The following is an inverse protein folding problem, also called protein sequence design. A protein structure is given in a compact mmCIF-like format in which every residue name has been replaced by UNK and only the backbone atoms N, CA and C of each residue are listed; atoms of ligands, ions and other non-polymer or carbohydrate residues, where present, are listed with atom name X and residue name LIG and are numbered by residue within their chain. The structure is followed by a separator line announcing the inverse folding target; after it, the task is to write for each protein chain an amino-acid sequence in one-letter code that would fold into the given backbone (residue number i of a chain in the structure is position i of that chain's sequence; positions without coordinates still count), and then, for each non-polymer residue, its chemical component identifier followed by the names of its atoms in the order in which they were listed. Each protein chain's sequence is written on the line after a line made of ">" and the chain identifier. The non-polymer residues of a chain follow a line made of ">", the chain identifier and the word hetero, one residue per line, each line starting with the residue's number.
data_IF_306004156952
#
_entry.id   IF_306004156952
#
_cell.length_a   1.000
_cell.length_b   1.000
_cell.length_c   1.000
_cell.angle_alpha   90.00
_cell.angle_beta   90.00
_cell.angle_gamma   90.00
#
_symmetry.space_group_name_H-M   'P 1'
#
loop_
_entity.id
_entity.type
_entity.pdbx_description
1 polymer ?
#
# COMPACT_ATOMS: atom_id res chain seq x y z
N UNK A 1 -18.95 6.10 -39.68
CA UNK A 1 -18.47 7.52 -38.74
C UNK A 1 -18.52 6.28 -37.22
N UNK A 2 -17.21 5.16 -37.33
CA UNK A 2 -16.96 3.96 -36.53
C UNK A 2 -15.90 4.64 -35.84
N UNK A 3 -16.37 4.89 -34.21
CA UNK A 3 -15.10 5.18 -33.35
C UNK A 3 -14.04 3.62 -32.92
N UNK A 4 -13.04 3.38 -33.43
CA UNK A 4 -12.20 2.51 -33.49
C UNK A 4 -11.91 1.92 -31.85
N UNK A 5 -11.61 0.72 -31.89
CA UNK A 5 -11.03 0.66 -30.04
C UNK A 5 -9.88 0.56 -29.43
N UNK A 6 -9.63 1.04 -28.44
CA UNK A 6 -8.63 1.45 -27.45
C UNK A 6 -7.81 0.07 -27.19
N UNK A 7 -7.41 -0.87 -27.61
CA UNK A 7 -6.44 -1.52 -27.47
C UNK A 7 -5.08 -0.78 -27.80
N UNK A 8 -4.56 -0.62 -26.53
CA UNK A 8 -3.03 0.33 -26.49
C UNK A 8 -2.38 -0.75 -27.08
N UNK A 9 -1.64 -0.52 -28.40
CA UNK A 9 -0.91 -0.93 -29.16
C UNK A 9 0.26 -2.21 -28.67
N UNK A 10 0.43 -2.93 -28.60
CA UNK A 10 1.30 -3.60 -29.11
C UNK A 10 1.03 -5.55 -29.38
N UNK A 11 0.53 -5.86 -30.50
CA UNK A 11 0.20 -7.40 -30.30
C UNK A 11 0.18 -7.78 -32.17
N UNK A 12 0.90 -7.38 -33.03
CA UNK A 12 1.37 -7.95 -34.07
C UNK A 12 2.10 -8.87 -33.93
N UNK A 13 1.47 -10.35 -34.21
CA UNK A 13 1.91 -11.44 -34.34
C UNK A 13 2.06 -12.41 -32.83
N UNK A 14 0.86 -13.10 -32.60
CA UNK A 14 0.59 -14.53 -32.58
C UNK A 14 -0.10 -15.15 -32.44
N UNK A 15 -0.18 -16.32 -33.25
CA UNK A 15 -1.41 -17.19 -33.16
C UNK A 15 -1.81 -18.28 -31.21
N UNK A 16 -3.05 -18.17 -31.21
CA UNK A 16 -3.12 -18.91 -29.90
C UNK A 16 -3.04 -18.51 -28.63
N UNK A 17 -3.02 -17.12 -28.46
CA UNK A 17 -2.92 -16.41 -27.39
C UNK A 17 -3.76 -16.33 -26.14
N UNK A 18 -4.05 -17.09 -24.99
CA UNK A 18 -4.63 -16.90 -23.74
C UNK A 18 -4.31 -15.28 -23.49
N UNK A 19 -5.52 -14.47 -23.25
CA UNK A 19 -5.60 -12.91 -22.56
C UNK A 19 -5.10 -13.28 -20.87
N UNK A 20 -3.83 -13.18 -20.58
CA UNK A 20 -3.22 -13.60 -19.45
C UNK A 20 -3.22 -12.01 -18.79
N UNK A 21 -4.61 -12.29 -17.53
CA UNK A 21 -4.87 -10.72 -16.90
C UNK A 21 -3.43 -11.08 -15.61
N UNK A 22 -2.25 -9.80 -16.57
CA UNK A 22 -1.30 -9.36 -15.50
C UNK A 22 -1.80 -9.10 -14.09
N UNK A 23 -1.13 -9.28 -13.17
CA UNK A 23 -1.45 -9.33 -11.90
C UNK A 23 -1.12 -7.77 -11.26
N UNK A 24 -1.49 -6.81 -11.45
CA UNK A 24 -1.50 -5.17 -11.14
C UNK A 24 -1.01 -5.34 -9.44
N UNK A 25 0.14 -4.85 -9.94
CA UNK A 25 0.22 -4.29 -8.47
C UNK A 25 -0.28 -2.71 -7.76
N UNK A 26 -0.15 -2.41 -7.02
CA UNK A 26 -1.21 -1.57 -6.33
C UNK A 26 0.81 -0.93 -5.72
N UNK A 27 1.14 0.39 -6.08
CA UNK A 27 2.19 1.04 -5.55
C UNK A 27 1.42 2.05 -4.56
N UNK A 28 2.63 1.98 -3.70
CA UNK A 28 1.72 2.98 -2.46
C UNK A 28 3.45 3.92 -1.98
N UNK A 29 3.20 4.76 -1.82
CA UNK A 29 3.97 5.55 -1.62
C UNK A 29 4.23 6.68 -0.53
N UNK A 30 5.04 6.50 0.48
CA UNK A 30 4.78 6.91 2.28
C UNK A 30 6.21 7.61 2.58
N UNK A 31 6.45 7.83 3.55
CA UNK A 31 7.66 8.94 4.50
C UNK A 31 7.69 8.60 5.65
N UNK A 32 8.90 8.25 5.85
CA UNK A 32 10.21 7.92 6.99
C UNK A 32 9.07 8.63 8.06
N UNK A 33 8.91 7.54 9.56
CA UNK A 33 8.26 7.80 10.80
C UNK A 33 6.65 8.48 10.71
N UNK A 34 6.14 8.48 9.20
CA UNK A 34 4.55 8.60 8.80
C UNK A 34 4.02 7.59 8.92
N UNK A 35 3.04 7.66 8.22
CA UNK A 35 1.83 6.43 8.09
C UNK A 35 1.54 6.25 7.00
N UNK A 36 0.91 4.87 6.18
CA UNK A 36 0.49 4.53 5.04
C UNK A 36 -0.64 3.87 5.63
N UNK A 37 -2.09 3.93 5.06
CA UNK A 37 -3.50 3.67 4.83
C UNK A 37 -3.15 2.95 3.02
N UNK A 38 -3.62 1.83 3.14
CA UNK A 38 -3.46 0.94 2.29
C UNK A 38 -4.86 0.05 2.25
N UNK A 39 -5.51 0.72 1.23
CA UNK A 39 -6.56 -0.24 0.63
C UNK A 39 -7.12 -1.57 -0.31
N UNK A 40 -7.54 -2.79 0.09
CA UNK A 40 -7.49 -3.61 -0.87
C UNK A 40 -8.74 -4.17 -1.07
N UNK A 41 -9.68 -3.47 -1.91
CA UNK A 41 -11.14 -4.08 -2.30
C UNK A 41 -10.98 -6.01 -3.21
N UNK A 42 -12.09 -6.44 -2.38
CA UNK A 42 -11.63 -7.91 -2.58
C UNK A 42 -13.71 -7.89 -3.28
N UNK A 43 -13.61 -9.16 -4.06
CA UNK A 43 -14.95 -9.31 -4.85
C UNK A 43 -16.63 -9.93 -3.49
N UNK A 44 -17.26 -9.63 -3.89
CA UNK A 44 -18.19 -10.00 -2.54
C UNK A 44 -18.55 -11.57 -2.12
N UNK A 45 -18.15 -12.23 -2.91
CA UNK A 45 -17.82 -13.78 -2.38
C UNK A 45 -16.61 -14.20 -1.21
N UNK A 46 -15.88 -12.62 -0.82
CA UNK A 46 -14.68 -13.03 0.57
C UNK A 46 -15.13 -11.77 1.48
N UNK A 47 -16.43 -11.64 1.34
CA UNK A 47 -17.02 -10.98 2.65
C UNK A 47 -16.81 -11.54 3.96
N UNK A 48 -17.08 -12.59 3.80
CA UNK A 48 -17.44 -13.40 5.27
C UNK A 48 -15.33 -14.80 5.36
N UNK A 49 -14.73 -13.76 4.67
CA UNK A 49 -13.44 -14.98 4.27
C UNK A 49 -12.53 -14.06 5.52
N UNK A 50 -11.79 -14.54 5.93
CA UNK A 50 -10.34 -14.47 6.57
C UNK A 50 -9.34 -13.54 5.92
N UNK A 51 -8.95 -12.70 6.20
CA UNK A 51 -8.07 -12.04 5.50
C UNK A 51 -6.91 -11.28 6.30
N UNK A 52 -5.58 -10.95 5.46
CA UNK A 52 -4.24 -10.75 6.46
C UNK A 52 -3.28 -9.81 5.65
N UNK A 53 -2.67 -9.31 6.09
CA UNK A 53 -2.15 -8.49 5.57
C UNK A 53 -0.14 -9.11 5.85
N UNK A 54 0.20 -9.12 5.06
CA UNK A 54 1.74 -10.10 4.88
C UNK A 54 2.93 -9.42 3.98
N UNK A 55 4.42 -9.60 4.65
CA UNK A 55 5.16 -9.54 3.89
C UNK A 55 5.88 -10.30 2.72
N UNK A 56 6.58 -9.76 1.66
CA UNK A 56 7.09 -11.06 1.03
C UNK A 56 8.64 -11.31 1.54
N UNK A 57 9.06 -12.65 1.80
CA UNK A 57 7.68 -13.82 0.87
C UNK A 57 7.00 -13.99 1.96
N UNK A 58 5.53 -13.91 1.23
CA UNK A 58 4.68 -14.85 2.59
C UNK A 58 4.58 -15.91 2.49
N UNK A 59 4.64 -16.33 3.38
CA UNK A 59 4.67 -17.64 4.33
C UNK A 59 4.25 -17.01 5.86
N UNK A 60 3.30 -17.82 6.37
CA UNK A 60 2.59 -17.95 8.00
C UNK A 60 3.35 -17.47 8.98
N UNK A 61 4.76 -17.55 9.08
CA UNK A 61 5.62 -16.52 9.50
C UNK A 61 5.86 -15.17 9.27
N UNK A 62 5.46 -14.83 8.22
CA UNK A 62 5.42 -13.06 7.44
C UNK A 62 4.09 -12.60 7.50
N UNK A 63 3.56 -13.39 7.94
CA UNK A 63 1.64 -12.66 8.58
C UNK A 63 1.88 -11.61 9.42
N UNK A 64 1.81 -10.16 9.29
CA UNK A 64 2.14 -9.02 10.41
C UNK A 64 0.58 -8.60 10.81
N UNK A 65 -0.42 -9.05 10.22
CA UNK A 65 -2.09 -8.95 11.19
C UNK A 65 -3.09 -9.46 9.87
N UNK A 66 -3.60 -10.37 10.87
CA UNK A 66 -4.55 -11.16 10.20
C UNK A 66 -6.42 -10.61 11.06
N UNK A 67 -6.98 -10.89 9.85
CA UNK A 67 -8.59 -10.66 10.81
C UNK A 67 -9.45 -12.08 9.86
N UNK A 68 -9.94 -12.76 11.18
CA UNK A 68 -10.70 -13.88 10.86
C UNK A 68 -12.08 -13.59 10.81
N UNK A 69 -12.84 -12.40 11.12
CA UNK A 69 -14.20 -11.85 10.90
C UNK A 69 -14.23 -10.59 10.15
N UNK A 70 -14.86 -10.09 9.44
CA UNK A 70 -15.10 -9.27 8.61
C UNK A 70 -15.74 -8.07 9.88
N UNK A 71 -15.74 -6.80 9.75
CA UNK A 71 -16.19 -5.71 10.12
C UNK A 71 -15.60 -5.46 11.56
N UNK A 72 -14.20 -6.07 11.61
CA UNK A 72 -13.28 -6.44 12.75
C UNK A 72 -12.24 -5.41 12.81
N UNK A 73 -11.42 -4.49 13.90
CA UNK A 73 -10.64 -3.74 13.80
C UNK A 73 -9.36 -4.32 14.33
N UNK A 74 -8.43 -4.89 14.34
CA UNK A 74 -7.17 -5.56 14.64
C UNK A 74 -6.05 -4.74 14.98
N UNK A 75 -5.15 -4.94 15.72
CA UNK A 75 -3.92 -4.45 15.66
C UNK A 75 -2.93 -5.11 16.14
N UNK A 76 -1.71 -4.88 15.68
CA UNK A 76 -0.35 -5.52 15.93
C UNK A 76 0.77 -4.56 16.04
N UNK A 77 1.56 -4.17 16.91
CA UNK A 77 2.44 -3.45 17.53
C UNK A 77 2.18 -2.02 16.06
N UNK A 78 3.13 -2.08 15.01
CA UNK A 78 2.87 -0.99 14.32
C UNK A 78 1.97 -1.16 13.46
N UNK A 79 1.19 -2.42 12.69
CA UNK A 79 0.30 -2.84 11.70
C UNK A 79 -1.46 -2.64 12.62
N UNK A 80 -2.49 -2.30 11.70
CA UNK A 80 -3.50 -2.60 11.68
C UNK A 80 -4.25 -2.42 10.45
N UNK A 81 -5.43 -3.34 10.69
CA UNK A 81 -6.00 -4.01 9.86
C UNK A 81 -7.67 -3.90 9.81
N UNK A 82 -8.56 -3.16 9.12
CA UNK A 82 -9.74 -3.46 9.51
C UNK A 82 -10.72 -3.82 8.29
N UNK A 83 -11.67 -5.01 8.11
CA UNK A 83 -12.32 -5.45 7.40
C UNK A 83 -13.28 -4.88 7.09
N UNK A 84 -13.63 -3.85 5.78
CA UNK A 84 -14.63 -3.65 5.73
C UNK A 84 -15.44 -3.97 4.60
N UNK A 85 -17.04 -5.02 5.67
CA UNK A 85 -17.68 -5.81 4.41
C UNK A 85 -18.41 -5.02 3.43
N UNK A 86 -19.24 -3.87 4.22
CA UNK A 86 -19.87 -3.41 3.24
C UNK A 86 -18.94 -2.25 2.21
N UNK A 87 -18.17 -2.12 2.31
CA UNK A 87 -16.92 -1.65 1.25
C UNK A 87 -16.39 -2.08 0.67
N UNK A 88 -16.44 -3.83 0.68
CA UNK A 88 -15.16 -4.45 0.29
C UNK A 88 -14.08 -4.61 0.35
N UNK A 89 -13.90 -3.95 1.08
CA UNK A 89 -12.20 -3.44 1.14
C UNK A 89 -11.44 -3.65 2.60
N UNK A 90 -10.39 -4.62 2.59
CA UNK A 90 -9.35 -4.81 3.61
C UNK A 90 -8.62 -3.09 3.74
N UNK A 91 -8.80 -3.07 4.80
CA UNK A 91 -8.16 -1.30 5.10
C UNK A 91 -6.57 -1.29 6.02
N UNK A 92 -5.60 -0.94 5.41
CA UNK A 92 -4.30 -1.71 6.54
C UNK A 92 -3.68 -0.61 6.60
N UNK A 93 -2.96 -0.19 7.76
CA UNK A 93 -2.57 0.86 8.24
C UNK A 93 -1.18 0.14 8.64
N UNK A 94 -0.40 1.22 8.42
CA UNK A 94 0.90 1.30 8.63
C UNK A 94 1.87 2.32 9.45
N UNK A 95 1.94 2.41 10.77
CA UNK A 95 2.40 3.61 11.57
C UNK A 95 4.12 3.37 11.69
N UNK A 96 4.43 4.93 11.78
CA UNK A 96 5.69 5.19 12.64
C UNK A 96 6.95 4.51 11.37
N UNK A 97 6.84 4.53 10.01
CA UNK A 97 7.10 3.74 9.21
C UNK A 97 8.84 4.32 8.89
N UNK A 98 9.86 3.42 8.66
CA UNK A 98 11.23 3.39 8.41
C UNK A 98 11.70 2.75 6.89
N UNK A 99 13.02 3.21 6.86
CA UNK A 99 13.10 2.96 5.70
C UNK A 99 13.72 1.20 4.93
N UNK A 100 13.29 0.15 6.40
CA UNK A 100 13.44 -0.83 6.54
C UNK A 100 12.03 -1.39 6.28
N UNK A 101 11.08 -0.98 6.40
CA UNK A 101 9.21 -1.22 5.83
C UNK A 101 9.54 -0.78 4.22
N UNK A 102 10.67 -0.32 3.15
CA UNK A 102 9.86 -0.75 1.94
C UNK A 102 9.98 -2.37 1.73
N UNK A 103 9.39 -2.24 0.26
CA UNK A 103 9.46 -3.33 -0.38
C UNK A 103 7.79 -4.09 -0.49
N UNK A 104 7.81 -5.25 -0.84
CA UNK A 104 6.83 -5.79 -1.63
C UNK A 104 5.83 -6.60 -0.54
N UNK A 105 4.67 -6.18 -0.67
CA UNK A 105 3.43 -7.03 0.75
C UNK A 105 2.32 -7.75 -0.30
N UNK A 106 1.68 -8.64 0.65
CA UNK A 106 0.69 -8.87 0.21
C UNK A 106 -0.67 -8.62 0.99
N UNK A 107 -1.81 -7.87 0.51
CA UNK A 107 -3.29 -8.55 1.11
C UNK A 107 -3.41 -9.63 0.30
N UNK A 108 -3.46 -10.84 1.27
CA UNK A 108 -4.62 -12.40 1.29
C UNK A 108 -5.61 -12.30 1.75
N UNK A 109 -6.11 -13.40 1.47
CA UNK A 109 -7.43 -13.86 1.29
C UNK A 109 -7.71 -15.18 1.08
N UNK A 110 -7.93 -15.84 2.17
CA UNK A 110 -7.87 -17.23 2.99
C UNK A 110 -8.64 -17.81 1.83
N UNK A 111 -8.20 -18.99 1.23
CA UNK A 111 -8.95 -20.26 0.77
C UNK A 111 -8.74 -21.39 0.82
N UNK A 112 -9.33 -22.56 0.49
CA UNK A 112 -9.12 -23.83 0.99
C UNK A 112 -7.75 -24.58 0.04
N UNK A 113 -7.78 -23.76 -0.87
CA UNK A 113 -6.83 -24.85 -1.80
C UNK A 113 -5.35 -23.50 -2.18
N UNK A 114 -5.60 -21.99 -2.40
CA UNK A 114 -5.21 -21.35 -2.71
C UNK A 114 -5.11 -19.95 -2.29
N UNK A 115 -4.64 -19.09 -1.09
CA UNK A 115 -4.79 -17.47 -1.34
C UNK A 115 -4.79 -17.16 -2.47
N UNK A 116 -5.48 -16.01 -2.58
CA UNK A 116 -5.79 -14.71 -3.54
C UNK A 116 -4.99 -13.67 -2.82
N UNK A 117 -3.83 -13.72 -3.23
CA UNK A 117 -2.23 -12.79 -3.16
C UNK A 117 -3.07 -11.10 -3.75
N UNK A 118 -3.30 -10.03 -3.29
CA UNK A 118 -2.88 -9.03 -4.25
C UNK A 118 -1.26 -8.63 -3.60
N UNK A 119 -0.68 -8.01 -4.81
CA UNK A 119 0.76 -7.51 -4.65
C UNK A 119 0.62 -6.13 -4.32
N UNK A 120 1.04 -5.45 -3.35
CA UNK A 120 0.97 -4.18 -3.12
C UNK A 120 2.65 -3.60 -2.77
N UNK A 121 3.32 -2.59 -3.28
CA UNK A 121 4.71 -2.39 -3.24
C UNK A 121 5.11 -1.00 -2.24
N UNK A 122 5.42 -1.04 -1.00
CA UNK A 122 5.14 -0.17 -0.06
C UNK A 122 6.62 0.55 -0.46
N UNK A 123 6.72 1.79 -0.67
CA UNK A 123 7.64 2.71 -1.48
C UNK A 123 7.73 4.05 0.00
N UNK A 124 9.01 3.88 0.84
CA UNK A 124 9.68 4.99 1.72
C UNK A 124 10.58 5.75 1.26
N UNK A 125 9.90 7.20 1.40
CA UNK A 125 11.13 7.79 0.98
C UNK A 125 11.61 8.85 2.32
N UNK A 126 12.81 9.54 2.34
CA UNK A 126 12.86 10.53 3.19
C UNK A 126 12.69 12.42 2.46
N UNK A 127 11.60 13.03 4.06
CA UNK A 127 11.79 14.10 3.63
C UNK A 127 12.75 14.82 4.00
N UNK A 128 13.31 16.09 3.36
CA UNK A 128 13.94 16.80 3.49
C UNK A 128 13.64 18.39 3.26
N UNK A 129 14.27 19.35 4.25
CA UNK A 129 14.03 20.68 4.12
C UNK A 129 14.97 21.54 3.64
N UNK A 130 14.50 22.03 2.56
CA UNK A 130 16.14 22.75 2.04
C UNK A 130 15.77 24.66 2.82
N UNK A 131 16.30 24.72 3.23
CA UNK A 131 16.56 26.03 3.96
C UNK A 131 16.85 27.18 2.57
N UNK A 132 16.75 28.36 2.32
CA UNK A 132 17.06 29.28 1.63
C UNK A 132 18.19 29.74 1.71
N UNK A 133 19.53 29.48 1.34
CA UNK A 133 20.91 29.96 1.30
C UNK A 133 21.79 28.71 1.34
N UNK A 134 21.85 27.81 1.01
CA UNK A 134 22.78 27.13 0.14
C UNK A 134 23.49 26.09 1.01
N UNK A 135 22.64 25.33 1.45
CA UNK A 135 23.48 24.37 2.84
C UNK A 135 22.83 22.69 2.07
N UNK A 136 23.81 21.76 3.12
CA UNK A 136 23.22 20.87 3.07
C UNK A 136 21.67 20.01 3.16
N UNK A 137 21.26 19.08 2.57
CA UNK A 137 19.60 18.78 3.09
C UNK A 137 19.79 18.33 4.49
N UNK A 138 18.50 18.72 5.05
CA UNK A 138 18.26 18.28 6.63
C UNK A 138 16.90 17.34 6.38
N UNK A 139 17.15 16.27 7.24
CA UNK A 139 16.53 14.91 6.71
C UNK A 139 15.48 15.07 8.24
N UNK A 140 14.20 15.30 7.72
CA UNK A 140 12.90 15.82 9.16
C UNK A 140 12.61 14.03 9.86
N UNK A 141 13.00 14.04 11.39
CA UNK A 141 12.34 12.89 11.86
C UNK A 141 10.61 13.85 12.31
N UNK A 142 9.89 12.61 12.09
CA UNK A 142 8.45 13.04 12.29
C UNK A 142 7.59 13.25 13.30
N UNK A 143 8.56 13.31 14.87
CA UNK A 143 8.23 14.12 15.82
C UNK A 143 8.18 15.61 15.46
N UNK A 144 9.12 16.35 14.72
CA UNK A 144 9.17 17.78 14.55
C UNK A 144 7.75 17.97 13.96
N UNK A 145 7.22 17.05 13.09
CA UNK A 145 6.07 17.66 11.89
C UNK A 145 4.64 17.85 12.81
N UNK A 146 4.21 17.01 14.05
CA UNK A 146 3.49 17.33 14.75
C UNK A 146 3.86 18.50 15.67
N UNK A 147 4.57 19.11 16.07
CA UNK A 147 5.78 20.48 16.71
C UNK A 147 4.55 21.70 15.38
N UNK A 148 5.22 21.41 14.34
CA UNK A 148 5.26 22.50 13.27
C UNK A 148 4.03 22.78 12.63
N UNK A 149 2.64 22.12 13.22
CA UNK A 149 1.53 21.93 12.77
C UNK A 149 0.36 23.65 12.84
N UNK A 150 0.82 24.22 13.97
CA UNK A 150 0.90 25.34 14.81
C UNK A 150 1.44 26.90 15.00
N UNK A 151 2.88 26.68 13.84
CA UNK A 151 3.31 27.80 13.35
C UNK A 151 3.74 28.44 12.19
N UNK A 152 3.18 29.23 12.20
CA UNK A 152 3.25 29.80 10.42
C UNK A 152 4.31 30.43 10.13
N UNK A 153 3.89 30.21 8.75
CA UNK A 153 5.07 31.34 7.93
C UNK A 153 5.88 30.98 6.63
N UNK A 154 6.21 30.22 5.26
CA UNK A 154 6.74 30.46 4.27
C UNK A 154 8.15 29.21 4.40
N UNK A 155 7.55 28.09 4.47
CA UNK A 155 8.48 27.47 3.49
C UNK A 155 8.16 26.59 2.46
N UNK A 156 8.25 27.10 1.61
CA UNK A 156 8.09 25.23 0.39
C UNK A 156 8.68 24.46 0.66
N UNK A 157 7.46 23.67 0.99
CA UNK A 157 7.77 22.19 1.16
C UNK A 157 7.66 21.62 -0.39
N UNK A 158 9.31 21.58 -0.77
CA UNK A 158 9.30 20.74 -2.22
C UNK A 158 9.22 19.17 -1.66
N UNK A 159 8.75 18.31 -2.14
CA UNK A 159 8.53 16.90 -1.57
C UNK A 159 9.03 16.78 -3.02
N UNK A 160 10.08 15.72 -2.89
CA UNK A 160 10.81 14.88 -4.22
C UNK A 160 10.53 13.40 -4.48
#
# INVERSE_FOLDING_TARGET
>A
PWWGPTCSELCLQAMAGTCSRESKISEVRAYVGGQVDIDCPYPADYIHVAKYWCRDPCNDADVLVKSETSDTYISKGRFSLYDNSNGRSLSVTIKKLTLKDAGMYYCGVEKWWKDKLRKVHVQVRKVYLWKQGGGTPSVIRHNFIRHFKYLLFQTVIIII
#
